data_IF_515065280010
#
_entry.id   IF_515065280010
#
_cell.length_a   1.000
_cell.length_b   1.000
_cell.length_c   1.000
_cell.angle_alpha   90.00
_cell.angle_beta   90.00
_cell.angle_gamma   90.00
#
_symmetry.space_group_name_H-M   'P 1'
#
loop_
_entity.id
_entity.type
_entity.pdbx_description
1 polymer ?
#
# COMPACT_ATOMS: atom_id res chain seq x y z
N UNK A 1 -3.33 5.38 -7.95
CA UNK A 1 -2.56 6.08 -8.48
C UNK A 1 -1.63 6.80 -6.92
N UNK A 2 -2.41 7.10 -5.87
CA UNK A 2 -1.36 8.10 -5.04
C UNK A 2 -0.41 7.04 -4.21
N UNK A 3 -0.61 5.63 -4.10
CA UNK A 3 0.16 4.48 -3.60
C UNK A 3 1.74 4.53 -4.70
N UNK A 4 1.17 3.96 -5.29
CA UNK A 4 2.31 4.23 -6.48
C UNK A 4 3.63 5.19 -6.79
N UNK A 5 2.99 6.50 -6.71
CA UNK A 5 3.50 7.32 -6.45
C UNK A 5 4.47 7.68 -5.31
N UNK A 6 3.87 7.35 -3.93
CA UNK A 6 4.04 7.44 -2.43
C UNK A 6 5.69 6.13 -2.37
N UNK A 7 5.24 5.04 -3.36
CA UNK A 7 6.14 4.20 -3.05
C UNK A 7 7.57 4.78 -3.74
N UNK A 8 7.23 5.25 -5.27
CA UNK A 8 8.72 5.68 -6.22
C UNK A 8 9.42 7.11 -5.19
N UNK A 9 8.52 7.74 -4.55
CA UNK A 9 9.11 8.95 -3.82
C UNK A 9 10.10 8.48 -2.14
N UNK A 10 9.66 7.61 -2.04
CA UNK A 10 10.06 7.03 -1.02
C UNK A 10 11.54 5.97 -1.51
N UNK A 11 10.81 5.28 -2.74
CA UNK A 11 12.18 4.59 -3.22
C UNK A 11 13.54 5.76 -3.76
N UNK A 12 13.10 6.78 -3.69
CA UNK A 12 14.48 7.33 -3.92
C UNK A 12 15.60 7.74 -3.28
N UNK A 13 15.39 7.61 -1.90
CA UNK A 13 16.12 7.10 -1.04
C UNK A 13 17.35 5.79 -1.71
N UNK A 14 17.11 5.16 -2.39
CA UNK A 14 17.80 4.09 -3.05
C UNK A 14 19.01 4.71 -4.54
N UNK A 15 18.47 6.13 -4.78
CA UNK A 15 19.14 6.88 -5.98
C UNK A 15 20.87 6.70 -5.59
N UNK A 16 20.82 7.70 -3.60
CA UNK A 16 21.99 8.01 -3.40
C UNK A 16 22.42 6.74 -2.85
N UNK A 17 22.23 5.60 -2.52
CA UNK A 17 23.12 4.43 -2.07
C UNK A 17 22.70 4.61 -0.36
N UNK A 18 21.51 5.18 -0.22
CA UNK A 18 20.80 5.55 1.19
C UNK A 18 21.32 6.84 1.81
N UNK A 19 22.46 7.58 1.09
CA UNK A 19 22.45 8.69 1.45
C UNK A 19 20.76 9.69 2.03
N UNK A 20 20.24 9.40 0.99
CA UNK A 20 18.84 10.18 1.43
C UNK A 20 18.97 11.35 1.04
N UNK A 21 19.50 12.44 0.56
CA UNK A 21 19.78 13.46 -0.09
C UNK A 21 18.67 13.52 -1.29
N UNK A 22 17.95 12.70 -1.75
CA UNK A 22 17.06 12.94 -2.73
C UNK A 22 16.17 13.04 -2.14
N UNK A 23 15.55 12.07 -1.23
CA UNK A 23 14.65 11.51 -0.44
C UNK A 23 14.27 12.76 0.43
N UNK A 24 15.32 12.94 0.85
CA UNK A 24 15.40 14.68 1.75
C UNK A 24 15.06 15.97 0.94
N UNK A 25 15.28 16.25 -0.13
CA UNK A 25 15.32 17.45 -0.86
C UNK A 25 13.51 16.92 -1.31
N UNK A 26 13.06 15.85 -1.30
CA UNK A 26 11.37 15.68 -2.29
C UNK A 26 10.89 16.08 -1.06
N UNK A 27 10.74 15.59 0.65
CA UNK A 27 10.50 15.72 2.09
C UNK A 27 10.21 17.26 2.65
N UNK A 28 11.38 17.92 1.98
CA UNK A 28 11.58 19.23 2.31
C UNK A 28 10.68 20.28 1.54
N UNK A 29 10.46 19.57 -0.21
CA UNK A 29 9.59 20.67 -0.80
C UNK A 29 8.54 20.48 -0.28
N UNK A 30 8.06 19.16 -0.02
CA UNK A 30 6.30 18.97 0.33
C UNK A 30 6.01 19.74 1.97
N UNK A 31 7.04 20.17 2.64
CA UNK A 31 7.46 20.24 4.09
C UNK A 31 6.92 21.85 4.18
N UNK A 32 7.70 22.35 2.55
CA UNK A 32 8.18 23.75 2.56
C UNK A 32 6.61 24.76 1.78
N UNK A 33 5.76 23.26 1.29
CA UNK A 33 4.66 23.64 0.84
C UNK A 33 3.60 23.51 1.30
N UNK A 34 3.99 23.36 2.56
CA UNK A 34 2.50 22.50 3.53
C UNK A 34 2.25 21.26 3.31
N UNK A 35 2.62 20.53 1.92
CA UNK A 35 2.07 19.61 1.52
C UNK A 35 1.51 18.10 2.37
N UNK A 36 3.13 18.72 3.54
CA UNK A 36 2.49 17.05 4.29
C UNK A 36 1.51 17.20 5.21
N UNK A 37 1.75 18.58 5.94
CA UNK A 37 1.02 19.02 6.71
C UNK A 37 -0.90 19.08 6.23
N UNK A 38 -1.26 19.31 5.16
CA UNK A 38 -2.24 19.00 4.34
C UNK A 38 -2.57 18.12 3.85
N UNK A 39 -1.91 17.22 2.48
CA UNK A 39 -1.99 16.98 2.06
C UNK A 39 -2.48 15.18 3.19
N UNK A 40 -1.28 15.33 4.35
CA UNK A 40 -1.15 13.68 4.97
C UNK A 40 -2.74 13.56 5.32
N UNK A 41 -3.48 14.50 6.32
CA UNK A 41 -4.75 14.14 6.94
C UNK A 41 -6.31 13.86 5.74
N UNK A 42 -5.79 15.14 4.86
CA UNK A 42 -6.54 14.53 3.12
C UNK A 42 -6.40 13.53 3.07
N UNK A 43 -5.52 13.01 2.82
CA UNK A 43 -5.38 11.56 2.34
C UNK A 43 -5.80 10.60 3.27
N UNK A 44 -5.48 10.90 4.83
CA UNK A 44 -6.48 10.04 5.77
C UNK A 44 -7.85 10.35 5.69
N UNK A 45 -8.39 11.07 5.03
CA UNK A 45 -10.17 11.14 5.23
C UNK A 45 -10.54 10.81 3.63
N UNK A 46 -9.57 10.50 2.76
CA UNK A 46 -10.03 9.95 1.37
C UNK A 46 -10.09 8.39 1.80
N UNK A 47 -9.11 8.16 2.69
CA UNK A 47 -8.89 6.17 2.93
C UNK A 47 -9.98 5.72 3.88
N UNK A 48 -10.56 6.45 4.33
CA UNK A 48 -11.32 6.52 5.55
C UNK A 48 -12.94 6.64 4.30
N UNK A 49 -13.03 8.08 3.58
CA UNK A 49 -14.05 7.66 2.90
C UNK A 49 -14.16 6.29 2.02
N UNK A 50 -13.14 6.41 1.33
CA UNK A 50 -13.09 5.14 0.50
C UNK A 50 -13.66 3.63 1.18
N UNK A 51 -12.95 3.62 2.60
CA UNK A 51 -13.01 2.23 3.37
C UNK A 51 -14.90 2.16 3.78
N UNK A 52 -15.13 3.42 4.08
CA UNK A 52 -16.51 3.51 4.72
C UNK A 52 -17.42 2.81 3.61
N UNK A 53 -17.21 3.78 2.32
CA UNK A 53 -18.10 3.51 0.65
C UNK A 53 -17.22 1.76 0.45
N UNK A 54 -16.82 1.11 0.58
CA UNK A 54 -16.39 -0.42 0.43
C UNK A 54 -16.94 -0.96 0.84
N UNK A 55 -16.47 -0.67 2.10
CA UNK A 55 -17.38 -1.40 3.42
C UNK A 55 -18.64 -2.11 3.05
N UNK A 56 -19.49 -1.03 2.37
CA UNK A 56 -21.37 -1.47 2.21
C UNK A 56 -21.19 -2.64 1.51
N UNK A 57 -20.14 -3.71 1.00
CA UNK A 57 -20.49 -4.46 0.72
C UNK A 57 -19.65 -5.87 1.07
N UNK A 58 -18.98 -5.35 1.87
CA UNK A 58 -18.44 -6.10 3.26
C UNK A 58 -19.36 -6.95 4.10
N UNK A 59 -19.04 -8.26 4.35
CA UNK A 59 -20.21 -9.49 5.08
C UNK A 59 -19.27 -8.79 6.59
N UNK A 60 -20.15 -8.27 7.49
CA UNK A 60 -19.89 -8.17 8.77
C UNK A 60 -20.50 -8.68 9.89
N UNK A 61 -21.48 -9.83 9.39
CA UNK A 61 -22.02 -10.68 10.17
C UNK A 61 -21.25 -12.35 10.21
N UNK A 62 -21.10 -12.80 11.25
CA UNK A 62 -19.81 -14.15 10.80
C UNK A 62 -20.78 -15.42 10.42
N UNK A 63 -22.32 -15.02 10.33
CA UNK A 63 -23.04 -16.02 9.19
C UNK A 63 -23.09 -15.81 7.55
N UNK A 64 -22.67 -14.16 7.26
CA UNK A 64 -22.47 -13.91 6.32
C UNK A 64 -21.20 -14.57 5.35
N UNK A 65 -20.30 -13.91 6.70
CA UNK A 65 -18.74 -14.74 6.21
C UNK A 65 -18.74 -16.12 6.18
N UNK A 66 -19.12 -16.72 6.86
CA UNK A 66 -19.40 -17.93 6.47
C UNK A 66 -19.79 -18.70 5.91
N UNK A 67 -20.82 -18.27 5.24
CA UNK A 67 -21.51 -18.37 3.93
C UNK A 67 -21.10 -18.15 2.91
N UNK A 68 -20.27 -16.63 2.48
CA UNK A 68 -19.00 -16.38 1.59
C UNK A 68 -18.19 -17.23 1.37
N UNK A 69 -17.54 -17.88 2.43
CA UNK A 69 -16.08 -18.15 2.66
C UNK A 69 -16.60 -19.84 2.20
N UNK A 70 -18.04 -19.98 2.69
CA UNK A 70 -18.04 -21.17 1.40
C UNK A 70 -19.05 -21.23 0.03
N UNK A 71 -19.43 -20.53 0.01
CA UNK A 71 -19.28 -20.12 -1.57
C UNK A 71 -18.10 -19.91 -2.15
N UNK A 72 -17.04 -19.16 -1.93
CA UNK A 72 -15.80 -19.24 -2.43
C UNK A 72 -15.30 -20.11 -2.82
N UNK A 73 -15.29 -21.15 -1.75
CA UNK A 73 -14.58 -22.68 -1.80
C UNK A 73 -15.52 -23.31 -2.87
N UNK A 74 -17.00 -23.41 -2.95
CA UNK A 74 -17.63 -24.22 -3.87
C UNK A 74 -17.39 -23.84 -4.99
N UNK A 75 -17.45 -22.17 -5.47
CA UNK A 75 -17.21 -21.87 -6.63
C UNK A 75 -15.96 -22.28 -7.46
N UNK A 76 -14.73 -22.35 -6.37
CA UNK A 76 -13.46 -21.93 -6.81
C UNK A 76 -13.14 -21.11 -8.31
N UNK A 77 -13.51 -20.00 -8.28
CA UNK A 77 -13.32 -18.78 -9.56
C UNK A 77 -12.49 -17.95 -9.00
N UNK A 78 -11.41 -18.01 -9.58
CA UNK A 78 -10.24 -16.99 -9.98
C UNK A 78 -11.26 -15.11 -9.33
N UNK A 79 -11.88 -14.59 -9.79
CA UNK A 79 -12.07 -13.71 -9.08
C UNK A 79 -13.06 -13.08 -7.89
N UNK A 80 -13.76 -14.13 -7.53
CA UNK A 80 -14.34 -14.64 -6.23
C UNK A 80 -12.94 -14.56 -5.14
N UNK A 81 -11.98 -15.39 -5.18
CA UNK A 81 -10.68 -15.62 -4.62
C UNK A 81 -10.25 -14.14 -4.56
N UNK A 82 -9.85 -13.15 -5.82
CA UNK A 82 -9.34 -12.09 -5.70
C UNK A 82 -10.43 -10.97 -5.10
N UNK A 83 -11.54 -11.12 -4.68
CA UNK A 83 -12.58 -10.36 -3.97
C UNK A 83 -12.00 -10.45 -2.72
N UNK A 84 -12.36 -11.85 -1.96
CA UNK A 84 -11.49 -12.15 -0.71
C UNK A 84 -10.26 -11.50 -0.86
N UNK A 85 -9.35 -12.14 -1.05
CA UNK A 85 -8.41 -11.49 -0.95
C UNK A 85 -7.84 -9.58 -0.91
N UNK A 86 -9.34 -8.94 -1.41
CA UNK A 86 -8.79 -7.69 -1.37
C UNK A 86 -9.98 -7.36 -0.03
N UNK A 87 -11.05 -7.46 0.17
CA UNK A 87 -11.74 -7.69 1.45
C UNK A 87 -10.38 -7.91 3.20
N UNK A 88 -10.27 -8.57 2.66
CA UNK A 88 -8.84 -9.17 3.89
C UNK A 88 -7.68 -7.83 3.86
N UNK A 89 -7.34 -7.81 2.82
CA UNK A 89 -6.14 -6.93 2.71
C UNK A 89 -6.44 -5.32 3.23
N UNK A 90 -7.89 -5.20 3.27
CA UNK A 90 -8.82 -3.61 3.16
C UNK A 90 -8.76 -4.00 4.67
N UNK A 91 -8.76 -4.94 5.14
CA UNK A 91 -8.91 -4.44 6.99
C UNK A 91 -7.46 -4.66 7.69
N UNK A 92 -6.70 -5.11 7.13
CA UNK A 92 -5.18 -5.05 7.66
C UNK A 92 -4.58 -3.68 7.27
N UNK A 93 -5.28 -2.93 5.87
CA UNK A 93 -4.55 -2.06 5.23
C UNK A 93 -5.45 -0.50 6.39
N UNK A 94 -6.25 -1.00 6.69
CA UNK A 94 -7.18 0.30 7.50
C UNK A 94 -6.53 0.26 8.70
N UNK A 95 -5.81 -0.93 9.83
CA UNK A 95 -5.27 -0.81 10.87
C UNK A 95 -4.08 -0.48 10.55
N UNK A 96 -3.26 -1.44 10.09
CA UNK A 96 -1.57 -0.85 9.65
C UNK A 96 -1.78 0.50 8.91
N UNK A 97 -2.35 0.96 8.33
CA UNK A 97 -2.42 1.97 7.32
C UNK A 97 -2.69 3.22 7.99
N UNK A 98 -3.73 3.35 9.16
CA UNK A 98 -4.04 3.98 10.10
C UNK A 98 -2.89 4.31 11.11
N UNK A 99 -1.82 3.54 11.88
CA UNK A 99 -0.50 3.42 12.33
C UNK A 99 0.29 3.95 11.85
N UNK A 100 0.70 3.47 10.59
CA UNK A 100 1.96 4.17 9.40
C UNK A 100 1.21 6.15 9.71
N UNK A 101 -0.04 6.16 9.18
CA UNK A 101 -0.23 7.41 8.75
C UNK A 101 0.05 8.56 10.17
N UNK A 102 -0.66 8.25 11.09
CA UNK A 102 -0.67 8.41 12.90
C UNK A 102 1.28 8.31 12.91
N UNK A 103 2.01 7.46 12.92
CA UNK A 103 3.55 7.81 13.01
C UNK A 103 4.35 8.77 12.48
N UNK A 104 3.88 8.61 10.77
CA UNK A 104 4.84 9.67 10.50
C UNK A 104 4.11 10.96 10.70
N UNK A 105 2.51 11.21 10.42
CA UNK A 105 2.46 12.64 10.49
C UNK A 105 2.37 13.36 12.14
N UNK A 106 2.59 12.92 13.39
CA UNK A 106 3.41 12.88 14.48
C UNK A 106 4.80 13.33 14.52
N UNK A 107 5.49 13.09 13.76
CA UNK A 107 6.88 12.48 13.67
C UNK A 107 7.13 13.62 12.69
N UNK A 108 7.13 14.88 11.99
CA UNK A 108 7.61 15.56 11.06
C UNK A 108 8.96 16.17 11.39
N UNK A 109 9.75 16.89 10.98
CA UNK A 109 9.76 16.53 9.71
C UNK A 109 10.09 14.99 8.93
N UNK A 110 9.24 15.06 8.08
CA UNK A 110 10.28 13.38 7.13
C UNK A 110 11.48 13.39 6.85
N UNK A 111 12.51 12.87 7.33
CA UNK A 111 13.82 12.61 6.83
C UNK A 111 14.11 10.91 6.63
N UNK A 112 14.70 10.59 5.79
CA UNK A 112 15.53 9.49 5.44
C UNK A 112 16.52 9.17 6.55
N UNK A 113 16.89 9.55 7.32
CA UNK A 113 17.77 8.80 8.74
C UNK A 113 16.56 9.01 9.60
N UNK A 114 15.55 9.67 9.89
CA UNK A 114 14.33 9.25 10.99
C UNK A 114 13.55 7.78 10.54
N UNK A 115 13.28 7.46 9.19
CA UNK A 115 13.04 6.68 8.53
C UNK A 115 13.92 5.20 8.69
N UNK A 116 14.97 5.61 8.38
CA UNK A 116 15.97 4.60 8.83
C UNK A 116 16.58 4.17 10.06
N UNK A 117 16.64 4.73 11.51
CA UNK A 117 16.52 4.64 12.20
C UNK A 117 15.48 3.95 13.33
N UNK A 118 13.74 4.57 12.21
CA UNK A 118 12.95 3.89 12.67
C UNK A 118 12.90 2.55 12.38
N UNK A 119 13.06 2.21 10.95
CA UNK A 119 13.03 0.62 10.42
C UNK A 119 14.63 -0.03 11.00
N UNK A 120 15.50 0.25 11.72
CA UNK A 120 16.27 -0.41 12.52
C UNK A 120 16.03 -0.55 13.70
N UNK A 121 14.96 0.02 14.24
CA UNK A 121 15.07 -0.32 15.03
C UNK A 121 14.09 -2.02 15.09
N UNK A 122 13.84 -2.67 14.60
CA UNK A 122 13.46 -4.23 13.85
C UNK A 122 12.16 -4.24 14.09
N UNK A 123 11.04 -3.64 15.19
CA UNK A 123 9.67 -3.52 14.81
C UNK A 123 9.45 -3.10 14.01
N UNK A 124 9.90 -1.87 13.18
CA UNK A 124 9.07 -1.15 12.16
C UNK A 124 9.64 -2.09 10.77
N UNK A 125 10.63 -2.61 10.91
CA UNK A 125 10.81 -3.39 9.45
C UNK A 125 9.99 -4.84 9.06
N UNK A 126 9.64 -5.48 10.67
CA UNK A 126 8.51 -6.53 10.55
C UNK A 126 7.15 -5.82 9.64
N UNK A 127 6.87 -4.64 10.48
CA UNK A 127 5.51 -4.23 10.11
C UNK A 127 5.73 -3.90 8.72
N UNK A 128 6.61 -3.15 8.08
CA UNK A 128 6.51 -2.35 6.83
C UNK A 128 6.72 -4.20 5.76
N UNK A 129 7.57 -4.88 6.09
CA UNK A 129 7.97 -6.67 5.20
C UNK A 129 5.61 -6.88 5.35
N UNK A 130 5.33 -6.73 6.17
CA UNK A 130 3.98 -7.06 6.21
C UNK A 130 3.08 -6.32 5.63
N UNK A 131 3.68 -4.92 5.80
CA UNK A 131 2.03 -3.63 5.21
C UNK A 131 2.44 -3.78 3.71
N UNK A 132 3.16 -4.27 3.06
CA UNK A 132 4.03 -3.95 1.93
C UNK A 132 3.14 -4.95 0.83
N UNK A 133 3.22 -5.79 1.02
CA UNK A 133 2.67 -6.82 -0.12
C UNK A 133 1.03 -7.07 0.28
N UNK A 134 0.75 -6.28 1.49
CA UNK A 134 -0.88 -6.01 1.42
C UNK A 134 -1.29 -4.91 0.90
N UNK A 135 -0.66 -4.15 0.97
CA UNK A 135 -0.74 -2.85 -0.23
C UNK A 135 -0.93 -3.10 -1.27
N UNK A 136 0.40 -3.56 -1.93
CA UNK A 136 -0.12 -4.18 -3.26
C UNK A 136 -0.78 -5.02 -4.00
N UNK A 137 -1.17 -5.78 -3.37
CA UNK A 137 -2.33 -7.06 -3.41
C UNK A 137 -3.47 -6.00 -3.50
N UNK A 138 -3.83 -5.09 -2.53
CA UNK A 138 -5.03 -4.46 -2.37
C UNK A 138 -4.89 -4.00 -3.77
N UNK A 139 -4.09 -2.63 -4.40
CA UNK A 139 -4.21 -1.92 -4.67
C UNK A 139 -4.21 -2.52 -5.98
N UNK A 140 -3.18 -3.77 -6.90
CA UNK A 140 -3.35 -4.12 -8.21
C UNK A 140 -4.42 -4.91 -8.14
N UNK A 141 -5.13 -5.24 -7.35
CA UNK A 141 -6.82 -6.39 -7.48
C UNK A 141 -7.59 -5.22 -7.87
N UNK A 142 -7.58 -4.75 -6.97
CA UNK A 142 -8.59 -3.16 -7.01
C UNK A 142 -8.55 -2.64 -8.62
N UNK A 143 -7.61 -2.15 -9.12
CA UNK A 143 -7.15 -1.55 -10.52
C UNK A 143 -7.35 -2.54 -11.34
N UNK A 144 -7.33 -3.72 -11.30
CA UNK A 144 -7.91 -4.92 -12.43
C UNK A 144 -9.49 -5.10 -12.33
N UNK A 145 -10.12 -5.26 -10.44
CA UNK A 145 -11.04 -5.00 -10.52
C UNK A 145 -12.64 -4.10 -10.97
N UNK A 146 -11.55 -3.16 -11.02
CA UNK A 146 -12.03 -1.80 -11.50
C UNK A 146 -12.38 -1.31 -13.22
N UNK A 147 -11.22 -2.25 -13.76
CA UNK A 147 -10.96 -2.37 -15.04
C UNK A 147 -12.08 -3.36 -15.84
N UNK A 148 -12.41 -4.29 -14.41
CA UNK A 148 -13.54 -5.18 -15.26
C UNK A 148 -15.23 -4.50 -15.04
N UNK A 149 -15.15 -4.09 -13.97
CA UNK A 149 -16.20 -3.46 -13.99
C UNK A 149 -16.84 -2.49 -14.66
N UNK A 150 -15.76 -1.29 -15.27
CA UNK A 150 -16.04 -0.19 -16.24
C UNK A 150 -16.10 -1.45 -17.73
N UNK A 151 -15.92 -1.84 -17.77
CA UNK A 151 -15.72 -2.95 -19.17
C UNK A 151 -14.54 -2.71 -20.07
N UNK A 152 -13.66 -1.78 -19.84
CA UNK A 152 -12.01 -1.52 -19.90
C UNK A 152 -11.67 -2.79 -20.45
N UNK A 153 -11.81 -4.20 -19.02
CA UNK A 153 -11.67 -5.44 -18.72
C UNK A 153 -12.55 -6.58 -19.62
N UNK A 154 -12.10 -6.85 -20.98
CA UNK A 154 -13.31 -7.42 -21.30
C UNK A 154 -12.95 -9.08 -21.24
N UNK A 155 -14.03 -9.49 -21.46
CA UNK A 155 -13.69 -11.58 -21.25
C UNK A 155 -12.51 -12.07 -22.10
N UNK A 156 -12.45 -11.68 -23.25
CA UNK A 156 -11.05 -12.38 -24.02
C UNK A 156 -9.83 -11.67 -23.73
N UNK A 157 -9.63 -10.46 -23.09
CA UNK A 157 -8.45 -9.70 -22.69
C UNK A 157 -7.97 -10.15 -20.78
N UNK A 158 -8.89 -10.95 -20.24
CA UNK A 158 -8.81 -10.50 -18.85
C UNK A 158 -7.02 -11.72 -18.40
N UNK A 159 -7.23 -12.48 -19.24
CA UNK A 159 -6.07 -13.15 -19.24
C UNK A 159 -4.63 -12.34 -19.10
N UNK A 160 -4.60 -11.36 -19.90
CA UNK A 160 -3.41 -10.82 -20.06
C UNK A 160 -3.40 -9.53 -19.70
N UNK A 161 -4.56 -8.94 -18.86
CA UNK A 161 -4.58 -7.73 -17.81
C UNK A 161 -4.23 -8.23 -16.44
N UNK A 162 -4.75 -9.65 -16.19
CA UNK A 162 -4.20 -9.87 -14.69
C UNK A 162 -3.00 -10.56 -14.57
N UNK A 163 -2.25 -10.92 -16.09
CA UNK A 163 -0.65 -11.41 -15.98
C UNK A 163 -0.02 -9.50 -16.16
N UNK A 164 -0.64 -8.87 -16.13
CA UNK A 164 0.10 -7.62 -16.42
C UNK A 164 0.12 -6.85 -14.77
N UNK A 165 -1.24 -6.95 -14.09
CA UNK A 165 -1.19 -6.52 -12.65
C UNK A 165 -0.52 -7.37 -12.08
N UNK A 166 -0.37 -8.46 -12.22
CA UNK A 166 0.69 -9.41 -11.42
C UNK A 166 2.13 -9.22 -11.43
N UNK A 167 2.87 -8.68 -12.73
CA UNK A 167 3.82 -8.02 -13.08
C UNK A 167 4.08 -6.42 -12.19
N UNK A 168 3.10 -5.45 -12.53
CA UNK A 168 3.26 -4.42 -11.95
C UNK A 168 3.43 -4.55 -10.62
N UNK A 169 2.78 -5.92 -10.12
CA UNK A 169 2.32 -5.72 -8.14
C UNK A 169 4.04 -6.42 -7.72
N UNK A 170 4.31 -6.90 -8.41
CA UNK A 170 5.44 -7.95 -8.18
C UNK A 170 6.67 -6.87 -8.12
N UNK A 171 6.69 -6.15 -9.23
CA UNK A 171 7.89 -4.89 -8.88
C UNK A 171 7.47 -3.81 -8.35
N UNK A 172 6.33 -3.21 -8.12
CA UNK A 172 5.98 -2.74 -6.88
C UNK A 172 6.71 -3.23 -6.08
N UNK A 173 6.46 -4.62 -5.04
CA UNK A 173 6.86 -5.28 -4.22
C UNK A 173 8.25 -5.41 -3.95
N UNK A 174 8.92 -5.57 -5.33
CA UNK A 174 10.52 -5.52 -5.46
C UNK A 174 11.06 -4.32 -5.02
N UNK A 175 10.50 -3.10 -5.52
CA UNK A 175 11.05 -1.66 -5.32
C UNK A 175 10.95 -1.86 -3.77
N UNK A 176 10.07 -2.03 -3.20
CA UNK A 176 9.71 -1.61 -1.65
C UNK A 176 10.88 -2.38 -0.90
N UNK A 177 11.04 -3.57 -0.74
CA UNK A 177 11.67 -4.62 -0.44
C UNK A 177 13.05 -4.36 -0.69
N UNK A 178 13.36 -3.72 -1.80
CA UNK A 178 15.14 -3.17 -1.78
C UNK A 178 14.94 -2.06 -1.32
N UNK A 179 13.97 -0.83 -1.21
CA UNK A 179 13.82 0.52 -0.01
C UNK A 179 14.19 -0.40 1.29
N UNK A 180 13.33 -1.22 1.63
CA UNK A 180 13.48 -1.13 3.08
C UNK A 180 15.28 -1.81 3.05
N UNK A 181 15.44 -2.82 2.75
CA UNK A 181 17.12 -3.15 2.95
C UNK A 181 17.49 -1.90 2.75
N UNK A 182 17.57 -0.85 1.99
CA UNK A 182 18.40 0.14 1.96
C UNK A 182 18.65 0.94 3.44
N UNK A 183 16.88 1.42 4.00
CA UNK A 183 16.86 1.76 4.78
C UNK A 183 17.55 1.35 6.11
N UNK A 184 17.13 -0.12 6.26
CA UNK A 184 17.39 -0.85 7.51
C UNK A 184 19.59 -1.07 7.03
N UNK A 185 19.92 -1.12 6.09
CA UNK A 185 21.40 -1.04 6.25
C UNK A 185 22.19 -0.24 5.75
N UNK A 186 21.68 0.65 4.66
CA UNK A 186 22.56 2.20 4.23
C UNK A 186 22.27 2.96 4.59
N UNK A 187 20.89 3.50 4.90
CA UNK A 187 20.89 4.39 5.69
C UNK A 187 21.39 4.94 7.39
N UNK A 188 22.60 5.71 7.32
CA UNK A 188 22.65 5.84 8.64
C UNK A 188 22.15 6.39 9.38
N UNK A 189 21.56 6.35 10.63
CA UNK A 189 20.84 7.06 11.39
C UNK A 189 21.61 8.22 12.52
N UNK A 190 20.79 9.45 12.62
CA UNK A 190 21.27 10.51 13.11
C UNK A 190 22.06 10.17 14.47
#
# INVERSE_FOLDING_TARGET
MFMWAHMILVASVNLDLGGGRVMNWIAHFFEATYMAQIGGPMIALVMLAHFVLAARKLPFKAREQKEMWRHSVRLNHLDTWLWVIQAVTAFIILIMGCIHMWTVLTDLPITAQKSGARIQGGWWLLFYIFLLPMIELHVGIGAYRIGVKWGWIKRSNRQFFHGLENKITLIFITIGVITLFTFYVLVKPM
#
